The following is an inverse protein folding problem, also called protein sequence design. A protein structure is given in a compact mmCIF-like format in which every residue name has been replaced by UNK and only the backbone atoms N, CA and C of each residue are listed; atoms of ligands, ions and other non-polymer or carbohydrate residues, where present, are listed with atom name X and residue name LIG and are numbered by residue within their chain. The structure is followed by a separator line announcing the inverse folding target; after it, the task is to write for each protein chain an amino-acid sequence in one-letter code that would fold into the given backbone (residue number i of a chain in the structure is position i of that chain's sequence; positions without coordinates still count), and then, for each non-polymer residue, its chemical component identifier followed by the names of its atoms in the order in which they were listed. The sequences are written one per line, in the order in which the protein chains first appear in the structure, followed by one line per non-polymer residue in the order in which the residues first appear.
data_IF_553032375743
#
_entry.id   IF_553032375743
#
_cell.length_a   1.000
_cell.length_b   1.000
_cell.length_c   1.000
_cell.angle_alpha   90.00
_cell.angle_beta   90.00
_cell.angle_gamma   90.00
#
_symmetry.space_group_name_H-M   'P 1'
#
loop_
_entity.id
_entity.type
_entity.pdbx_description
1 polymer ?
#
# COMPACT_ATOMS: atom_id res chain seq x y z
N UNK A 1 7.98 -1.68 6.62
CA UNK A 1 6.77 -0.61 6.49
C UNK A 1 7.25 0.30 5.61
N UNK A 2 6.46 0.88 4.71
CA UNK A 2 6.87 1.71 3.55
C UNK A 2 5.17 2.77 3.33
N UNK A 3 5.38 3.74 3.82
CA UNK A 3 4.32 4.54 3.72
C UNK A 3 4.23 5.90 2.34
N UNK A 4 3.37 5.60 1.85
CA UNK A 4 2.89 6.60 1.03
C UNK A 4 1.71 7.59 0.58
N UNK A 5 2.01 9.03 0.95
CA UNK A 5 1.41 9.82 0.82
C UNK A 5 0.26 9.93 0.20
N UNK A 6 -1.13 10.43 -0.06
CA UNK A 6 -2.19 10.84 -0.61
C UNK A 6 -1.50 11.96 -1.62
N UNK A 7 -1.15 12.70 -1.59
CA UNK A 7 -1.04 13.65 -2.44
C UNK A 7 0.31 13.20 -3.29
N UNK A 8 0.95 12.22 -2.85
CA UNK A 8 2.17 11.47 -4.14
C UNK A 8 1.31 10.27 -4.95
N UNK A 9 0.07 9.89 -4.04
CA UNK A 9 0.14 8.50 -4.89
C UNK A 9 -1.49 9.14 -5.88
N UNK A 10 -2.11 9.96 -5.56
CA UNK A 10 -3.36 10.16 -5.87
C UNK A 10 -3.73 11.48 -6.12
N UNK A 11 -4.54 12.17 -6.87
CA UNK A 11 -5.59 13.89 -7.17
C UNK A 11 -6.52 13.19 -5.94
N UNK A 12 -6.66 14.93 -5.54
CA UNK A 12 -7.32 14.83 -4.71
C UNK A 12 -9.08 13.84 -4.57
N UNK A 13 -9.46 13.19 -3.87
CA UNK A 13 -10.68 12.70 -3.70
C UNK A 13 -10.77 11.38 -5.05
N UNK A 14 -9.71 10.93 -5.55
CA UNK A 14 -9.69 9.83 -6.28
C UNK A 14 -9.03 8.21 -5.99
N UNK A 15 -8.70 7.33 -6.94
CA UNK A 15 -8.13 6.12 -7.03
C UNK A 15 -7.27 6.27 -7.77
N UNK A 16 -7.39 7.01 -8.83
CA UNK A 16 -6.29 6.88 -9.98
C UNK A 16 -4.84 7.44 -9.52
N UNK A 17 -4.17 6.74 -10.20
CA UNK A 17 -2.63 6.87 -9.77
C UNK A 17 -1.92 7.86 -10.40
N UNK A 18 -1.29 8.91 -9.61
CA UNK A 18 -0.60 10.34 -10.58
C UNK A 18 0.66 9.54 -11.41
N UNK A 19 0.95 10.43 -11.92
CA UNK A 19 2.03 9.98 -12.81
C UNK A 19 3.66 9.98 -11.93
N UNK A 20 3.69 10.92 -10.70
CA UNK A 20 4.59 10.82 -9.62
C UNK A 20 4.35 8.94 -8.76
N UNK A 21 3.16 8.75 -8.42
CA UNK A 21 2.93 7.86 -8.19
C UNK A 21 3.35 6.61 -8.99
N UNK A 22 3.60 6.28 -10.33
CA UNK A 22 3.48 5.05 -11.40
C UNK A 22 5.23 4.76 -11.30
N UNK A 23 5.98 6.62 -11.33
CA UNK A 23 7.10 6.39 -11.01
C UNK A 23 7.83 5.82 -10.11
N UNK A 24 7.12 5.86 -8.94
CA UNK A 24 7.90 5.60 -7.41
C UNK A 24 7.36 3.83 -7.13
N UNK A 25 5.77 3.83 -8.07
CA UNK A 25 5.83 2.40 -7.58
C UNK A 25 6.67 1.21 -8.86
N UNK A 26 6.62 2.02 -9.79
CA UNK A 26 7.62 1.20 -10.73
C UNK A 26 8.92 0.81 -10.28
N UNK A 27 9.41 1.50 -9.42
CA UNK A 27 11.04 1.70 -8.65
C UNK A 27 10.89 0.56 -7.78
N UNK A 28 9.43 0.68 -6.97
CA UNK A 28 9.36 -0.24 -5.96
C UNK A 28 8.63 -1.85 -6.49
N UNK A 29 8.32 -2.13 -7.46
CA UNK A 29 7.95 -2.81 -8.24
C UNK A 29 9.11 -3.91 -8.50
N UNK A 30 9.97 -3.26 -8.63
CA UNK A 30 11.03 -3.58 -9.27
C UNK A 30 12.05 -4.54 -7.85
N UNK A 31 12.12 -3.82 -7.01
CA UNK A 31 12.42 -4.14 -5.86
C UNK A 31 12.37 -5.08 -5.73
N UNK A 32 10.77 -5.64 -5.52
CA UNK A 32 9.79 -6.79 -4.96
C UNK A 32 10.12 -7.98 -5.84
N UNK A 33 10.31 -7.46 -7.86
CA UNK A 33 10.81 -8.54 -8.35
C UNK A 33 11.83 -9.14 -8.19
N UNK A 34 12.86 -8.37 -7.36
CA UNK A 34 14.12 -9.05 -7.26
C UNK A 34 14.40 -9.59 -6.30
N UNK A 35 13.41 -9.70 -5.08
CA UNK A 35 13.01 -10.14 -3.59
C UNK A 35 12.03 -11.07 -3.99
N UNK A 36 11.80 -11.97 -4.70
CA UNK A 36 10.41 -12.84 -4.68
C UNK A 36 10.10 -13.56 -3.95
N UNK A 37 10.48 -13.75 -2.73
CA UNK A 37 10.27 -14.61 -1.26
C UNK A 37 10.27 -13.50 -0.50
N UNK A 38 9.21 -12.61 -1.12
CA UNK A 38 8.57 -11.84 0.34
C UNK A 38 7.00 -11.59 -0.24
N UNK A 39 6.37 -11.48 0.86
CA UNK A 39 4.76 -10.86 0.52
C UNK A 39 4.61 -9.61 0.96
N UNK A 40 3.77 -8.92 0.34
CA UNK A 40 3.27 -7.87 0.69
C UNK A 40 1.91 -7.47 1.07
N UNK A 41 1.44 -6.73 1.91
CA UNK A 41 0.21 -6.62 2.78
C UNK A 41 0.24 -5.12 2.08
N UNK A 42 -0.88 -4.44 1.59
CA UNK A 42 -1.93 -2.92 0.96
C UNK A 42 -2.45 -2.26 1.29
N UNK A 43 -2.28 -1.61 2.78
CA UNK A 43 -3.40 -0.67 3.44
C UNK A 43 -3.72 0.32 3.12
N UNK A 44 -5.18 0.91 2.65
CA UNK A 44 -5.32 2.31 2.26
C UNK A 44 -6.07 2.68 3.43
N UNK A 45 -5.77 4.34 3.63
CA UNK A 45 -6.40 4.81 5.21
C UNK A 45 -6.74 5.97 4.59
N UNK A 46 -7.33 6.72 5.44
CA UNK A 46 -8.27 7.81 5.33
C UNK A 46 -8.23 9.11 6.65
N UNK A 47 -8.76 9.99 6.54
CA UNK A 47 -9.44 10.87 7.78
C UNK A 47 -10.44 10.72 7.88
N UNK A 48 -10.71 11.24 8.86
CA UNK A 48 -12.19 10.71 9.38
C UNK A 48 -13.37 11.86 8.79
N UNK A 49 -12.89 12.55 7.59
CA UNK A 49 -14.02 13.57 6.61
C UNK A 49 -14.80 12.56 6.06
N UNK A 50 -16.42 13.14 6.13
CA UNK A 50 -16.99 12.50 5.21
C UNK A 50 -17.73 11.16 6.04
N UNK A 51 -18.54 10.50 5.48
CA UNK A 51 -19.10 8.80 6.11
C UNK A 51 -18.48 7.75 6.00
N UNK A 52 -18.56 7.14 6.69
CA UNK A 52 -17.68 5.84 7.01
C UNK A 52 -17.93 4.97 5.40
N UNK A 53 -18.88 4.87 4.92
CA UNK A 53 -19.10 4.32 3.87
C UNK A 53 -18.10 4.81 2.42
N UNK A 54 -18.28 6.10 2.71
CA UNK A 54 -17.11 6.45 1.50
C UNK A 54 -15.87 6.53 1.52
N UNK A 55 -15.50 6.35 2.89
CA UNK A 55 -14.07 6.05 3.42
C UNK A 55 -13.74 5.06 2.83
N UNK A 56 -14.56 3.55 3.63
CA UNK A 56 -14.51 2.15 3.42
C UNK A 56 -14.32 2.32 1.90
N UNK A 57 -15.06 2.63 0.94
CA UNK A 57 -14.97 1.96 -0.53
C UNK A 57 -13.64 3.02 -1.19
N UNK A 58 -13.06 4.58 -0.66
CA UNK A 58 -12.47 4.86 -1.28
C UNK A 58 -10.77 4.57 -0.62
N UNK A 59 -10.63 4.18 0.44
CA UNK A 59 -9.51 3.61 1.02
C UNK A 59 -9.31 2.08 0.34
N UNK A 60 -10.32 1.22 -0.11
CA UNK A 60 -10.05 0.04 -0.43
C UNK A 60 -9.33 0.30 -2.45
N UNK A 61 -10.59 1.22 -2.74
CA UNK A 61 -9.92 1.63 -4.37
C UNK A 61 -8.64 1.82 -4.24
N UNK A 62 -8.56 3.07 -3.24
CA UNK A 62 -6.80 3.21 -3.74
C UNK A 62 -5.96 1.92 -3.45
N UNK A 63 -5.75 1.18 -2.23
CA UNK A 63 -5.18 0.06 -2.03
C UNK A 63 -5.36 -0.83 -3.26
N UNK A 64 -5.95 -1.28 -3.96
CA UNK A 64 -6.39 -1.88 -4.82
C UNK A 64 -5.90 -1.22 -5.92
N UNK A 65 -5.91 0.12 -6.39
CA UNK A 65 -5.20 0.70 -7.93
C UNK A 65 -3.51 0.62 -7.24
N UNK A 66 -2.75 0.34 -5.97
CA UNK A 66 -1.47 0.30 -6.27
C UNK A 66 -1.28 -1.08 -6.10
N UNK A 67 -1.98 -2.26 -5.56
CA UNK A 67 -2.16 -3.81 -6.17
C UNK A 67 -1.81 -3.66 -7.46
N UNK A 68 -2.91 -3.14 -8.19
CA UNK A 68 -3.11 -3.31 -9.44
C UNK A 68 -1.92 -2.80 -10.75
N UNK A 69 -1.61 -1.64 -9.84
CA UNK A 69 -0.23 -1.48 -10.98
C UNK A 69 1.45 -2.58 -10.11
N UNK A 70 1.26 -2.74 -9.42
CA UNK A 70 2.29 -3.80 -8.93
C UNK A 70 2.05 -4.73 -10.23
N UNK A 71 0.74 -5.34 -10.00
CA UNK A 71 0.93 -6.49 -10.85
C UNK A 71 1.14 -5.95 -12.36
N UNK A 72 0.76 -5.18 -12.95
CA UNK A 72 1.13 -5.26 -14.33
C UNK A 72 2.48 -4.36 -14.85
N UNK A 73 3.14 -4.34 -13.21
CA UNK A 73 4.70 -3.83 -13.78
C UNK A 73 5.41 -5.66 -13.53
N UNK A 74 4.97 -6.05 -13.37
CA UNK A 74 5.36 -7.93 -13.11
C UNK A 74 5.27 -8.47 -12.15
N UNK A 75 4.74 -8.07 -10.91
CA UNK A 75 4.52 -8.47 -9.85
C UNK A 75 3.27 -9.36 -9.54
N UNK A 76 3.59 -10.76 -9.30
CA UNK A 76 3.01 -11.73 -8.95
C UNK A 76 1.82 -11.65 -7.92
N UNK A 77 1.01 -11.55 -8.38
CA UNK A 77 -0.61 -11.33 -7.40
C UNK A 77 -0.73 -12.34 -6.58
N UNK A 78 -0.20 -13.33 -6.76
CA UNK A 78 -0.10 -14.73 -5.15
C UNK A 78 0.52 -14.03 -4.11
N UNK A 79 1.19 -13.52 -4.27
CA UNK A 79 2.10 -12.20 -2.73
C UNK A 79 1.56 -11.22 -2.55
N UNK A 80 0.84 -10.82 -2.92
CA UNK A 80 0.16 -9.85 -2.58
C UNK A 80 -1.55 -9.65 -1.77
N UNK A 81 -1.68 -8.92 -1.32
CA UNK A 81 -2.85 -8.43 -0.62
C UNK A 81 -3.45 -6.74 -0.62
N UNK A 82 -4.64 -6.58 -0.54
CA UNK A 82 -5.25 -5.11 -0.55
C UNK A 82 -6.51 -5.39 0.33
N UNK A 83 -6.37 -4.04 1.34
CA UNK A 83 -7.67 -3.99 2.42
C UNK A 83 -7.30 -2.42 2.25
N UNK A 84 -8.93 -1.98 2.54
CA UNK A 84 -9.26 -0.54 2.84
C UNK A 84 -9.52 -0.51 4.19
N UNK A 85 -8.79 -0.04 5.20
CA UNK A 85 -9.01 0.52 6.59
C UNK A 85 -9.64 1.87 7.03
N UNK A 86 -10.57 2.53 6.04
CA UNK A 86 -11.38 3.65 6.30
C UNK A 86 -9.95 4.55 7.26
N UNK A 87 -10.85 5.14 8.49
CA UNK A 87 -10.21 5.50 9.01
C UNK A 87 -9.71 5.24 10.15
N UNK A 88 -10.11 4.14 10.74
CA UNK A 88 -9.82 3.05 12.08
C UNK A 88 -8.67 2.96 12.24
N UNK A 89 -7.57 3.37 11.74
CA UNK A 89 -6.39 3.31 12.61
C UNK A 89 -5.40 5.30 11.60
N UNK A 90 -5.75 5.80 12.35
CA UNK A 90 -4.96 7.22 12.46
C UNK A 90 -3.53 7.59 12.88
N UNK A 91 -2.98 8.05 12.11
CA UNK A 91 -1.36 7.70 12.93
C UNK A 91 -1.24 9.69 13.40
N UNK A 92 -2.51 10.54 13.12
CA UNK A 92 -2.23 11.58 13.44
C UNK A 92 -3.31 12.15 13.91
N UNK A 93 -3.36 13.51 14.21
CA UNK A 93 -4.77 14.27 14.52
C UNK A 93 -5.37 14.79 13.76
N UNK A 94 -7.05 13.94 13.37
CA UNK A 94 -7.83 14.31 12.61
C UNK A 94 -8.37 15.56 12.81
N UNK A 95 -8.07 16.41 14.15
CA UNK A 95 -8.62 18.13 14.26
C UNK A 95 -8.02 18.75 13.79
N UNK A 96 -6.95 18.35 13.09
CA UNK A 96 -6.02 19.44 12.46
C UNK A 96 -5.87 19.06 10.79
N UNK A 97 -5.47 19.62 10.04
CA UNK A 97 -5.49 19.71 8.44
C UNK A 97 -4.12 19.31 8.39
N UNK A 98 -3.11 19.77 8.99
CA UNK A 98 -2.10 18.87 9.22
C UNK A 98 -1.90 16.92 9.53
N UNK A 99 -2.71 16.84 10.39
CA UNK A 99 -2.98 15.47 11.10
C UNK A 99 -3.52 14.59 10.13
N UNK A 100 -5.07 15.68 9.88
CA UNK A 100 -5.69 14.69 8.30
C UNK A 100 -4.76 14.40 7.07
N UNK A 101 -3.95 15.07 6.66
CA UNK A 101 -3.07 14.84 5.43
C UNK A 101 -2.02 13.57 6.03
N UNK A 102 -1.50 13.31 6.99
CA UNK A 102 -0.71 12.35 7.45
C UNK A 102 -1.36 11.17 7.16
N UNK A 103 -2.60 11.01 7.80
CA UNK A 103 -3.99 9.98 8.27
C UNK A 103 -4.20 8.86 7.01
N UNK A 104 -4.47 10.47 5.47
CA UNK A 104 -4.52 9.74 4.27
C UNK A 104 -2.94 9.79 3.44
N UNK A 105 -2.90 8.17 3.69
CA UNK A 105 -2.00 7.36 3.29
C UNK A 105 -2.11 5.96 2.70
N UNK A 106 -1.05 5.28 1.97
CA UNK A 106 -1.09 4.37 1.88
C UNK A 106 0.06 3.38 2.40
N UNK A 107 0.08 2.20 2.75
CA UNK A 107 0.93 1.38 3.61
C UNK A 107 1.39 0.30 3.30
N UNK A 108 2.38 -0.19 3.51
CA UNK A 108 2.64 -1.69 2.49
C UNK A 108 3.88 -2.01 3.02
N UNK A 109 3.28 -3.29 3.72
CA UNK A 109 4.20 -4.45 4.60
C UNK A 109 4.75 -5.51 3.51
N UNK A 110 5.75 -5.65 4.06
CA UNK A 110 6.91 -6.36 3.22
C UNK A 110 7.31 -7.33 4.11
N UNK A 111 7.09 -8.61 4.19
CA UNK A 111 7.34 -9.99 5.19
C UNK A 111 8.01 -11.72 4.14
N UNK A 112 8.75 -11.75 5.40
CA UNK A 112 9.51 -13.07 4.36
C UNK A 112 8.31 -13.85 4.21
N UNK A 113 8.04 -14.65 2.87
CA UNK A 113 7.20 -15.56 2.97
C UNK A 113 7.64 -17.10 3.03
N UNK A 114 6.66 -18.02 3.40
CA UNK A 114 7.18 -19.28 3.84
C UNK A 114 8.16 -19.95 3.02
N UNK A 115 8.63 -19.79 1.34
CA UNK A 115 9.74 -20.64 0.98
C UNK A 115 11.06 -19.64 1.74
N UNK A 116 11.20 -18.39 1.85
CA UNK A 116 12.14 -17.89 2.48
C UNK A 116 12.43 -17.92 3.56
N UNK A 117 10.91 -18.01 4.84
CA UNK A 117 11.52 -19.02 5.83
C UNK A 117 11.96 -20.46 5.68
N UNK A 118 11.28 -21.16 5.08
CA UNK A 118 11.66 -22.52 5.14
C UNK A 118 13.07 -22.80 4.20
N UNK A 119 13.66 -21.92 3.37
CA UNK A 119 14.73 -21.94 3.28
C UNK A 119 15.88 -21.10 4.04
N UNK A 120 15.70 -20.48 4.53
CA UNK A 120 16.43 -20.30 6.04
C UNK A 120 16.65 -21.19 6.90
N UNK A 121 15.37 -22.12 7.59
CA UNK A 121 15.66 -22.65 8.35
C UNK A 121 16.06 -24.47 8.23
N UNK A 122 16.06 -24.60 6.73
CA UNK A 122 17.04 -25.75 6.35
C UNK A 122 18.51 -25.42 6.24
N UNK A 123 18.85 -23.63 6.07
CA UNK A 123 19.94 -23.49 6.24
C UNK A 123 20.31 -23.59 4.71
N UNK A 124 19.24 -22.95 3.55
CA UNK A 124 19.76 -22.79 1.95
C UNK A 124 19.52 -21.68 1.41
N UNK A 125 19.11 -20.82 2.43
CA UNK A 125 19.21 -19.05 2.22
C UNK A 125 20.86 -18.54 2.17
N UNK A 126 21.16 -18.09 1.40
CA UNK A 126 22.33 -17.57 1.37
C UNK A 126 22.38 -15.62 1.68
#
# INVERSE_FOLDING_TARGET
KVTFDEGILFQTGKSALSTSAKNALTQFATSLKNNPQTNVQIFGHTDNTGSRAVNEKLSKERANSVLTYLINQGVDNSRMTSEGMAYDQPIADNSTAAGRAQNRRVEVYISANKDMIDAANNGTLK
#
